data_IF_461921793722
#
_entry.id   IF_461921793722
#
_cell.length_a   1.000
_cell.length_b   1.000
_cell.length_c   1.000
_cell.angle_alpha   90.00
_cell.angle_beta   90.00
_cell.angle_gamma   90.00
#
_symmetry.space_group_name_H-M   'P 1'
#
loop_
_entity.id
_entity.type
_entity.pdbx_description
1 polymer ?
#
# COMPACT_ATOMS: atom_id res chain seq x y z
N UNK A 1 -1.38 -20.74 -4.48
CA UNK A 1 -2.85 -19.83 -3.96
C UNK A 1 -3.74 -20.35 -4.10
N UNK A 2 -4.35 -22.01 -4.72
CA UNK A 2 -5.80 -22.19 -4.62
C UNK A 2 -6.11 -22.24 -3.10
N UNK A 3 -5.49 -22.60 -2.29
CA UNK A 3 -5.84 -23.00 -0.58
C UNK A 3 -6.01 -21.87 -0.07
N UNK A 4 -5.09 -20.36 -0.28
CA UNK A 4 -5.72 -19.53 0.54
C UNK A 4 -6.88 -18.88 -0.01
N UNK A 5 -7.31 -18.34 -1.79
CA UNK A 5 -8.64 -18.34 -2.19
C UNK A 5 -9.38 -18.74 -1.73
N UNK A 6 -9.36 -20.05 -1.94
CA UNK A 6 -10.57 -21.69 -1.02
C UNK A 6 -10.66 -20.81 0.69
N UNK A 7 -9.70 -20.28 1.27
CA UNK A 7 -9.71 -19.67 2.57
C UNK A 7 -10.84 -18.37 2.73
N UNK A 8 -10.19 -17.71 1.58
CA UNK A 8 -10.94 -16.64 1.74
C UNK A 8 -12.73 -16.84 1.72
N UNK A 9 -12.89 -17.51 0.76
CA UNK A 9 -14.33 -18.17 0.24
C UNK A 9 -14.90 -18.89 1.88
N UNK A 10 -14.22 -19.40 2.42
CA UNK A 10 -14.88 -20.35 3.85
C UNK A 10 -14.84 -19.39 4.46
N UNK A 11 -14.40 -18.03 4.81
CA UNK A 11 -14.45 -17.35 5.71
C UNK A 11 -15.59 -15.97 5.43
N UNK A 12 -16.03 -16.12 4.11
CA UNK A 12 -17.50 -15.63 3.53
C UNK A 12 -16.83 -14.28 3.27
N UNK A 13 -15.62 -13.83 2.45
CA UNK A 13 -15.10 -12.93 2.07
C UNK A 13 -15.79 -12.59 0.78
N UNK A 14 -16.75 -11.47 0.53
CA UNK A 14 -17.33 -11.29 -1.13
C UNK A 14 -16.53 -11.09 -2.09
N UNK A 15 -16.69 -11.82 -3.27
CA UNK A 15 -15.62 -11.62 -4.48
C UNK A 15 -14.64 -10.21 -4.20
N UNK A 16 -15.48 -9.12 -4.73
CA UNK A 16 -15.12 -7.71 -4.48
C UNK A 16 -13.81 -7.41 -3.59
N UNK A 17 -13.99 -7.95 -2.50
CA UNK A 17 -13.47 -7.98 -1.38
C UNK A 17 -11.93 -8.41 -1.40
N UNK A 18 -11.88 -9.82 -2.05
CA UNK A 18 -10.95 -10.44 -2.74
C UNK A 18 -10.27 -9.66 -4.01
N UNK A 19 -11.18 -9.62 -4.69
CA UNK A 19 -10.70 -9.06 -5.59
C UNK A 19 -9.66 -7.89 -5.77
N UNK A 20 -10.19 -6.76 -4.59
CA UNK A 20 -9.80 -5.59 -3.88
C UNK A 20 -8.33 -5.56 -3.01
N UNK A 21 -7.91 -7.08 -2.01
CA UNK A 21 -6.78 -7.69 -1.48
C UNK A 21 -5.98 -7.98 -2.79
N UNK A 22 -6.37 -8.03 -4.17
CA UNK A 22 -5.59 -8.82 -5.00
C UNK A 22 -4.90 -7.49 -5.83
N UNK A 23 -5.97 -6.49 -5.80
CA UNK A 23 -5.45 -5.41 -6.64
C UNK A 23 -4.23 -4.45 -5.92
N UNK A 24 -4.70 -4.29 -4.52
CA UNK A 24 -3.82 -4.48 -3.57
C UNK A 24 -2.08 -4.41 -3.58
N UNK A 25 -2.64 -5.53 -3.43
CA UNK A 25 -1.29 -6.59 -3.21
C UNK A 25 -0.44 -6.17 -4.60
N UNK A 26 -1.03 -6.32 -5.60
CA UNK A 26 -0.15 -6.10 -6.96
C UNK A 26 0.27 -5.01 -7.41
N UNK A 27 -0.72 -3.78 -6.45
CA UNK A 27 -0.01 -2.66 -6.77
C UNK A 27 1.16 -2.42 -5.39
N UNK A 28 1.26 -3.04 -4.66
CA UNK A 28 2.82 -2.71 -3.86
C UNK A 28 3.78 -3.35 -5.01
N UNK A 29 3.52 -4.68 -5.38
CA UNK A 29 4.62 -5.15 -6.12
C UNK A 29 4.78 -4.49 -7.49
N UNK A 30 3.92 -3.42 -7.80
CA UNK A 30 4.26 -2.62 -9.49
C UNK A 30 5.25 -1.05 -8.81
N UNK A 31 4.60 -0.84 -7.65
CA UNK A 31 5.17 -0.13 -7.06
C UNK A 31 6.59 -0.35 -6.75
N UNK A 32 7.36 -1.13 -6.42
CA UNK A 32 8.90 -1.65 -6.26
C UNK A 32 9.36 -1.79 -7.54
N UNK A 33 8.69 -1.61 -8.61
CA UNK A 33 9.19 -1.29 -10.07
C UNK A 33 9.06 0.07 -10.75
N UNK A 34 9.04 0.91 -10.13
CA UNK A 34 9.05 2.40 -10.80
C UNK A 34 9.79 3.26 -10.59
N UNK A 35 10.44 2.85 -12.04
CA UNK A 35 11.63 3.88 -11.91
C UNK A 35 11.54 5.21 -11.91
N UNK A 36 12.75 5.66 -11.54
CA UNK A 36 12.97 7.44 -11.63
C UNK A 36 14.46 7.70 -11.78
N UNK A 37 14.90 8.78 -12.61
CA UNK A 37 16.15 9.46 -13.02
C UNK A 37 16.39 10.87 -12.08
N UNK A 38 17.67 11.32 -12.24
CA UNK A 38 18.19 12.77 -11.63
C UNK A 38 19.03 12.89 -12.43
N UNK A 39 18.92 13.69 -13.42
CA UNK A 39 20.28 14.07 -14.18
C UNK A 39 21.24 14.83 -13.31
N UNK A 40 22.69 14.78 -13.75
CA UNK A 40 23.65 15.37 -12.84
C UNK A 40 23.56 16.53 -12.62
N UNK A 41 22.96 17.60 -13.31
CA UNK A 41 22.95 18.79 -12.60
C UNK A 41 21.44 19.73 -12.65
N UNK A 42 20.72 18.48 -12.14
CA UNK A 42 19.23 18.78 -11.95
C UNK A 42 19.25 18.01 -10.09
N UNK A 43 18.08 19.10 -9.25
CA UNK A 43 18.24 18.46 -8.18
C UNK A 43 16.95 17.70 -7.99
N UNK A 44 15.98 17.84 -8.96
CA UNK A 44 15.07 17.41 -9.02
C UNK A 44 14.92 16.08 -10.30
N UNK A 45 14.28 14.90 -9.38
CA UNK A 45 13.59 13.68 -9.99
C UNK A 45 12.99 13.87 -11.41
N UNK A 46 13.09 12.82 -12.19
CA UNK A 46 11.94 12.69 -13.50
C UNK A 46 11.44 11.36 -13.13
N UNK A 47 10.55 11.08 -14.30
CA UNK A 47 9.88 9.68 -14.33
C UNK A 47 10.97 9.26 -14.92
N UNK A 48 11.76 7.89 -15.37
CA UNK A 48 12.11 6.76 -16.05
C UNK A 48 11.20 6.11 -16.50
N UNK A 49 10.36 6.57 -17.41
CA UNK A 49 8.79 5.46 -17.75
C UNK A 49 7.97 5.49 -16.93
N UNK A 50 6.84 5.63 -17.39
CA UNK A 50 5.54 5.31 -16.50
C UNK A 50 4.24 4.37 -16.35
N UNK A 51 4.56 3.44 -17.23
CA UNK A 51 4.23 2.19 -17.14
C UNK A 51 3.72 1.56 -16.40
N UNK A 52 4.14 1.79 -14.83
CA UNK A 52 4.45 0.90 -13.77
C UNK A 52 3.09 1.32 -12.48
N UNK A 53 3.57 3.44 -12.85
CA UNK A 53 2.66 4.04 -12.46
C UNK A 53 1.26 4.12 -12.91
N UNK A 54 1.62 3.97 -13.97
CA UNK A 54 -0.47 3.66 -14.95
C UNK A 54 -0.91 2.11 -14.14
N UNK A 55 -0.07 0.82 -14.19
CA UNK A 55 -0.96 0.10 -13.95
C UNK A 55 -0.95 0.03 -12.21
N UNK A 56 -0.31 0.71 -11.59
CA UNK A 56 -0.79 1.02 -9.62
C UNK A 56 -1.87 1.75 -9.86
N UNK A 57 -1.84 3.28 -10.56
CA UNK A 57 -3.14 4.04 -10.54
C UNK A 57 -4.18 3.67 -11.31
N UNK A 58 -4.36 2.09 -12.51
CA UNK A 58 -5.64 1.60 -12.53
C UNK A 58 -5.92 0.29 -11.28
N UNK A 59 -5.00 0.10 -10.93
CA UNK A 59 -5.37 -1.09 -9.69
C UNK A 59 -6.39 -0.23 -8.47
N UNK A 60 -5.31 0.67 -8.06
CA UNK A 60 -6.26 2.03 -6.75
C UNK A 60 -7.46 2.79 -7.72
N UNK A 61 -7.68 2.61 -8.54
CA UNK A 61 -8.79 3.92 -9.09
C UNK A 61 -8.40 5.40 -9.36
N UNK A 62 -6.84 5.37 -9.24
CA UNK A 62 -6.95 6.94 -9.33
C UNK A 62 -6.28 7.23 -10.46
N UNK A 63 -5.97 8.71 -10.64
CA UNK A 63 -5.33 9.20 -11.67
C UNK A 63 -3.89 8.86 -11.88
N UNK A 64 -3.39 8.54 -13.29
CA UNK A 64 -1.89 7.97 -13.12
C UNK A 64 -1.05 9.50 -13.35
N UNK A 65 -1.15 10.37 -13.78
CA UNK A 65 -0.33 11.73 -13.75
C UNK A 65 -0.58 12.21 -12.39
N UNK A 66 -1.93 12.37 -11.52
CA UNK A 66 -1.61 13.29 -10.42
C UNK A 66 -0.67 12.22 -9.25
N UNK A 67 -0.78 10.78 -9.81
CA UNK A 67 -0.22 10.08 -8.48
C UNK A 67 1.35 10.56 -9.02
N UNK A 68 2.04 10.23 -10.39
CA UNK A 68 2.92 10.70 -10.89
C UNK A 68 3.58 12.06 -9.82
N UNK A 69 2.64 13.15 -10.17
CA UNK A 69 2.51 14.20 -9.73
C UNK A 69 3.27 14.17 -8.17
N UNK A 70 1.89 13.63 -7.54
CA UNK A 70 2.11 13.36 -6.04
C UNK A 70 3.89 13.01 -5.63
N UNK A 71 4.28 12.04 -6.15
CA UNK A 71 5.40 11.92 -5.95
C UNK A 71 6.96 12.93 -6.42
N UNK A 72 6.80 13.18 -7.63
CA UNK A 72 7.78 14.25 -8.03
C UNK A 72 7.29 15.70 -7.53
N UNK A 73 6.70 16.01 -7.42
CA UNK A 73 6.07 17.30 -6.83
C UNK A 73 4.82 17.64 -5.80
N UNK A 74 4.95 16.67 -4.86
CA UNK A 74 4.20 16.96 -3.65
C UNK A 74 3.52 18.35 -3.41
N UNK A 75 2.03 18.96 -3.16
CA UNK A 75 2.09 19.87 -2.12
C UNK A 75 2.21 19.71 -1.06
N UNK A 76 3.09 20.40 -0.46
CA UNK A 76 3.13 20.74 1.14
C UNK A 76 2.81 21.93 1.62
N UNK A 77 1.69 21.96 2.88
CA UNK A 77 0.72 22.89 3.74
C UNK A 77 2.69 23.15 4.25
N UNK A 78 2.85 24.91 4.48
CA UNK A 78 3.35 25.82 4.74
C UNK A 78 2.35 26.92 5.51
N UNK A 79 2.48 26.82 7.12
CA UNK A 79 1.82 27.42 7.57
C UNK A 79 0.23 27.36 7.14
N UNK A 80 -0.39 28.03 6.27
CA UNK A 80 -1.52 28.57 5.72
C UNK A 80 -1.41 27.53 4.43
N UNK A 81 -0.37 28.39 3.84
CA UNK A 81 -0.47 27.85 2.50
C UNK A 81 -0.56 26.46 1.81
N UNK A 82 -0.51 26.07 1.10
CA UNK A 82 0.09 24.73 -0.15
C UNK A 82 0.88 25.23 -1.19
N UNK A 83 2.53 24.67 -1.21
CA UNK A 83 3.49 25.13 -2.03
C UNK A 83 3.67 23.59 -2.86
N UNK A 84 4.03 23.91 -3.70
CA UNK A 84 4.62 22.30 -4.14
C UNK A 84 6.13 22.63 -4.05
N UNK A 85 6.45 21.05 -4.27
CA UNK A 85 7.53 21.32 -3.64
C UNK A 85 8.44 20.04 -5.30
N UNK A 86 9.63 20.36 -5.66
CA UNK A 86 10.50 19.41 -6.11
C UNK A 86 11.05 18.03 -5.38
N UNK A 87 11.16 16.75 -5.55
CA UNK A 87 11.70 15.85 -4.73
C UNK A 87 12.95 15.65 -5.66
N UNK A 88 14.27 15.39 -5.07
CA UNK A 88 15.31 14.60 -5.42
C UNK A 88 14.83 12.98 -5.38
N UNK A 89 15.92 12.27 -6.40
CA UNK A 89 15.73 11.02 -6.07
C UNK A 89 15.44 9.83 -5.32
N UNK A 90 16.30 10.58 -4.42
CA UNK A 90 16.31 9.54 -2.98
C UNK A 90 14.73 9.42 -2.35
N UNK A 91 14.27 11.16 -2.57
CA UNK A 91 13.33 11.30 -1.89
C UNK A 91 11.74 10.76 -2.37
N UNK A 92 12.03 10.37 -3.47
CA UNK A 92 10.95 10.17 -4.24
C UNK A 92 10.88 8.64 -4.20
N UNK A 93 11.97 8.01 -4.11
CA UNK A 93 12.16 6.83 -4.53
C UNK A 93 11.91 5.74 -2.43
N UNK A 94 12.21 6.93 -1.60
CA UNK A 94 11.56 6.53 -0.25
C UNK A 94 10.05 7.00 0.05
N UNK A 95 9.24 7.90 -0.77
CA UNK A 95 7.63 7.90 -0.69
C UNK A 95 7.27 6.65 -1.86
N UNK A 96 7.75 6.45 -2.71
CA UNK A 96 7.03 4.63 -2.80
C UNK A 96 6.98 3.90 -2.33
N UNK A 97 7.73 3.47 -1.01
CA UNK A 97 8.25 2.90 -0.58
C UNK A 97 7.57 3.05 0.74
N UNK A 98 7.56 3.90 0.93
CA UNK A 98 6.46 4.62 2.75
C UNK A 98 5.19 4.44 1.51
N UNK A 99 4.99 4.74 0.93
CA UNK A 99 3.63 4.22 0.42
C UNK A 99 3.28 2.95 -0.21
N UNK A 100 3.66 2.16 -0.57
CA UNK A 100 3.68 0.48 -0.55
C UNK A 100 3.52 0.10 0.93
N UNK A 101 4.45 0.26 2.14
CA UNK A 101 4.39 -0.16 3.39
C UNK A 101 3.24 0.58 4.23
N UNK A 102 2.58 1.67 3.67
CA UNK A 102 1.46 2.30 4.58
C UNK A 102 0.24 1.58 3.81
N UNK A 103 0.29 1.09 2.69
CA UNK A 103 -0.87 0.26 1.83
C UNK A 103 -0.88 -0.62 2.40
N UNK A 104 0.08 -1.72 2.46
CA UNK A 104 0.22 -2.89 2.92
C UNK A 104 -0.26 -2.79 4.79
N UNK A 105 0.10 -2.01 5.42
CA UNK A 105 -0.25 -1.87 6.58
C UNK A 105 -1.46 -1.58 7.24
N UNK A 106 -2.14 -1.11 5.97
CA UNK A 106 -3.60 -0.77 6.04
C UNK A 106 -4.40 -1.64 5.91
N UNK A 107 -4.05 -2.29 4.23
CA UNK A 107 -4.58 -3.63 4.19
C UNK A 107 -4.86 -4.45 5.14
N UNK A 108 -3.53 -4.61 5.45
CA UNK A 108 -3.56 -5.98 6.47
C UNK A 108 -4.37 -6.01 7.94
N UNK A 109 -4.70 -4.60 8.55
CA UNK A 109 -4.96 -4.53 9.53
C UNK A 109 -6.91 -4.35 9.25
N UNK A 110 -6.96 -4.10 8.27
CA UNK A 110 -8.59 -4.39 7.47
C UNK A 110 -9.43 -6.19 7.35
N UNK A 111 -7.65 -6.36 6.92
CA UNK A 111 -8.03 -8.24 7.00
C UNK A 111 -8.06 -8.96 7.88
N UNK A 112 -7.30 -8.18 9.23
CA UNK A 112 -7.39 -9.09 10.70
C UNK A 112 -8.76 -8.21 11.05
N UNK A 113 -9.06 -7.17 10.99
CA UNK A 113 -10.79 -6.44 11.43
C UNK A 113 -11.72 -7.48 10.84
N UNK A 114 -11.40 -7.85 9.50
CA UNK A 114 -12.36 -8.74 8.42
C UNK A 114 -12.33 -9.96 9.06
N UNK A 115 -12.04 -10.44 9.35
CA UNK A 115 -11.50 -12.43 9.88
C UNK A 115 -12.40 -12.26 10.95
N UNK A 116 -12.00 -10.74 11.79
CA UNK A 116 -12.09 -11.02 13.48
C UNK A 116 -13.96 -10.71 13.34
N UNK A 117 -14.56 -10.44 12.11
CA UNK A 117 -16.11 -9.87 12.15
C UNK A 117 -16.72 -11.33 12.04
N UNK A 118 -16.09 -12.21 11.18
CA UNK A 118 -16.28 -13.74 10.63
C UNK A 118 -16.28 -15.06 12.07
N UNK A 119 -15.43 -14.21 12.64
CA UNK A 119 -15.38 -15.13 14.05
C UNK A 119 -16.10 -14.81 15.38
N UNK A 120 -16.94 -13.94 15.04
CA UNK A 120 -17.34 -12.69 15.89
C UNK A 120 -18.48 -13.63 16.44
N UNK A 121 -19.22 -13.95 18.25
CA UNK A 121 -20.30 -14.58 18.23
C UNK A 121 -21.57 -13.77 19.34
N UNK A 122 -22.18 -13.46 19.21
CA UNK A 122 -23.29 -12.62 19.52
C UNK A 122 -23.38 -13.21 21.20
N UNK A 123 -22.47 -14.16 21.46
CA UNK A 123 -22.65 -15.20 23.05
C UNK A 123 -21.83 -14.10 23.90
N UNK A 124 -22.39 -13.81 24.81
CA UNK A 124 -21.77 -13.24 26.07
C UNK A 124 -19.83 -13.86 26.75
N UNK A 125 -19.07 -12.94 26.27
CA UNK A 125 -17.73 -13.57 26.57
C UNK A 125 -17.34 -13.18 27.61
N UNK A 126 -17.41 -14.51 28.68
CA UNK A 126 -16.78 -14.26 30.62
C UNK A 126 -15.10 -14.24 30.64
N UNK A 127 -14.88 -15.15 29.90
CA UNK A 127 -12.98 -15.63 29.54
C UNK A 127 -12.64 -15.88 28.72
N UNK A 128 -11.25 -15.81 28.74
CA UNK A 128 -10.40 -16.11 27.06
C UNK A 128 -9.42 -16.83 27.45
N UNK A 129 -8.47 -17.58 26.64
CA UNK A 129 -7.64 -18.33 26.86
C UNK A 129 -6.63 -17.21 25.86
N UNK A 130 -5.46 -16.68 25.46
CA UNK A 130 -4.90 -15.91 24.79
C UNK A 130 -3.41 -16.79 24.10
N UNK A 131 -3.51 -17.04 23.22
CA UNK A 131 -2.26 -17.61 22.09
C UNK A 131 -0.96 -16.33 21.71
N UNK A 132 -0.04 -16.15 22.15
CA UNK A 132 1.36 -15.32 21.50
C UNK A 132 1.83 -16.07 20.34
N UNK A 133 1.62 -15.65 19.31
CA UNK A 133 2.74 -15.92 18.24
C UNK A 133 3.45 -14.71 18.08
N UNK A 134 4.52 -14.58 18.14
CA UNK A 134 4.79 -13.80 17.78
C UNK A 134 6.82 -14.26 16.97
N UNK A 135 7.11 -13.71 15.64
CA UNK A 135 8.30 -14.43 15.29
C UNK A 135 9.60 -14.04 15.70
N UNK A 136 10.70 -14.64 15.94
CA UNK A 136 12.21 -13.87 17.05
C UNK A 136 12.42 -12.85 16.53
N UNK A 137 13.82 -12.31 16.62
CA UNK A 137 14.54 -11.49 16.60
C UNK A 137 15.01 -11.09 15.31
N UNK A 138 16.02 -10.47 14.51
CA UNK A 138 16.84 -10.60 13.41
C UNK A 138 17.49 -9.63 13.07
N UNK A 139 18.60 -10.32 13.22
CA UNK A 139 19.80 -9.64 12.94
C UNK A 139 20.60 -9.61 11.67
N UNK A 140 20.66 -8.25 11.34
CA UNK A 140 21.08 -8.04 9.81
C UNK A 140 22.38 -7.54 9.75
#
# INVERSE_FOLDING_TARGET
MKISDEAFEILGFAEEERMSLYKCTTSICNMGEMKFKQRPREEQAEADGTAECEKVAFLLGVNAKDLMTAFLKPKVKVGTEFVTKGQNLSQVTYAVSALAKSLYNRMFGWLVARVNKTLDTKVKRQFFIGVLDIAGFEIF
#
